data_IF_269540333212
#
_entry.id   IF_269540333212
#
_cell.length_a   1.000
_cell.length_b   1.000
_cell.length_c   1.000
_cell.angle_alpha   90.00
_cell.angle_beta   90.00
_cell.angle_gamma   90.00
#
_symmetry.space_group_name_H-M   'P 1'
#
loop_
_entity.id
_entity.type
_entity.pdbx_description
1 polymer ?
#
# COMPACT_ATOMS: atom_id res chain seq x y z
N UNK A 1 -12.92 18.72 2.75
CA UNK A 1 -12.91 17.48 1.80
C UNK A 1 -13.81 16.71 2.27
N UNK A 2 -14.67 15.81 1.63
CA UNK A 2 -15.35 14.60 2.07
C UNK A 2 -14.46 13.08 1.18
N UNK A 3 -14.73 12.37 2.26
CA UNK A 3 -14.42 10.93 1.65
C UNK A 3 -15.74 10.16 1.31
N UNK A 4 -15.29 8.77 0.54
CA UNK A 4 -16.49 8.33 0.14
C UNK A 4 -17.68 7.91 0.82
N UNK A 5 -17.40 7.11 1.88
CA UNK A 5 -18.25 7.00 3.21
C UNK A 5 -18.87 8.82 3.79
N UNK A 6 -18.26 9.85 4.04
CA UNK A 6 -18.67 10.74 4.07
C UNK A 6 -19.54 11.25 3.13
N UNK A 7 -19.48 10.91 2.04
CA UNK A 7 -20.39 11.41 0.88
C UNK A 7 -21.89 10.43 1.34
N UNK A 8 -21.50 8.85 1.11
CA UNK A 8 -22.51 8.11 1.40
C UNK A 8 -23.49 8.64 2.48
N UNK A 9 -22.95 9.01 3.59
CA UNK A 9 -23.61 9.01 4.80
C UNK A 9 -24.37 10.51 4.62
N UNK A 10 -24.17 10.94 3.99
CA UNK A 10 -24.79 12.65 3.80
C UNK A 10 -25.82 12.65 2.90
N UNK A 11 -25.61 11.95 1.71
CA UNK A 11 -26.19 12.00 0.80
C UNK A 11 -27.54 10.70 0.33
N UNK A 12 -28.85 10.48 1.04
CA UNK A 12 -29.34 9.78 0.42
C UNK A 12 -29.78 9.24 -0.85
N UNK A 13 -29.86 9.97 -2.06
CA UNK A 13 -29.48 9.69 -3.18
C UNK A 13 -28.64 8.67 -4.05
N UNK A 14 -27.52 8.73 -3.27
CA UNK A 14 -26.77 7.88 -3.08
C UNK A 14 -26.66 6.62 -2.43
N UNK A 15 -27.84 6.58 -1.08
CA UNK A 15 -28.00 5.16 -0.59
C UNK A 15 -29.18 4.23 -0.88
N UNK A 16 -30.29 5.51 -1.57
CA UNK A 16 -31.74 4.84 -2.42
C UNK A 16 -31.14 3.45 -2.88
N UNK A 17 -30.43 3.07 -3.68
CA UNK A 17 -30.00 2.38 -4.49
C UNK A 17 -29.08 1.14 -3.59
N UNK A 18 -29.43 1.31 -2.31
CA UNK A 18 -28.86 0.59 -1.52
C UNK A 18 -30.09 -0.11 -0.13
N UNK A 19 -31.15 0.33 -0.65
CA UNK A 19 -32.75 0.42 0.16
C UNK A 19 -33.37 -1.58 -0.21
N UNK A 20 -33.25 -2.14 0.86
CA UNK A 20 -33.75 -3.09 0.95
C UNK A 20 -32.75 -4.44 0.61
N UNK A 21 -31.30 -4.19 0.51
CA UNK A 21 -30.04 -4.72 -0.17
C UNK A 21 -29.39 -4.75 1.52
N UNK A 22 -28.92 -6.12 0.88
CA UNK A 22 -28.40 -6.76 2.33
C UNK A 22 -26.44 -6.23 2.10
N UNK A 23 -25.60 -5.65 2.77
CA UNK A 23 -24.90 -4.87 2.88
C UNK A 23 -23.67 -5.59 3.29
N UNK A 24 -22.11 -6.09 3.06
CA UNK A 24 -21.28 -6.14 4.24
C UNK A 24 -20.09 -4.91 3.69
N UNK A 25 -19.69 -4.66 5.23
CA UNK A 25 -18.52 -3.72 4.74
C UNK A 25 -17.51 -4.70 5.13
N UNK A 26 -15.90 -4.09 3.67
CA UNK A 26 -14.56 -4.61 3.94
C UNK A 26 -13.87 -3.29 4.97
N UNK A 27 -13.73 -3.17 5.85
CA UNK A 27 -13.48 -2.06 6.57
C UNK A 27 -11.92 -2.30 7.48
N UNK A 28 -11.27 -1.56 8.16
CA UNK A 28 -10.32 -1.86 8.88
C UNK A 28 -9.88 -0.53 9.71
N UNK A 29 -9.04 -0.13 10.67
CA UNK A 29 -8.95 0.78 11.53
C UNK A 29 -9.11 1.79 11.21
N UNK A 30 -8.27 2.44 9.72
CA UNK A 30 -8.46 3.76 9.58
C UNK A 30 -9.77 4.03 8.39
N UNK A 31 -10.19 3.19 8.61
CA UNK A 31 -11.88 3.29 8.13
C UNK A 31 -12.47 4.30 9.24
N UNK A 32 -12.37 5.41 8.68
CA UNK A 32 -12.55 6.66 9.83
C UNK A 32 -13.60 7.76 9.11
N UNK A 33 -15.03 8.12 9.63
CA UNK A 33 -15.58 8.97 9.19
C UNK A 33 -14.91 10.29 9.32
N UNK A 34 -15.12 11.74 9.03
CA UNK A 34 -14.90 13.05 9.64
C UNK A 34 -15.38 13.68 10.78
N UNK A 35 -15.88 12.97 11.36
CA UNK A 35 -16.75 13.15 12.57
C UNK A 35 -16.04 11.71 13.87
N UNK A 36 -14.85 11.36 13.90
CA UNK A 36 -14.49 10.53 14.39
C UNK A 36 -15.42 9.15 14.55
N UNK A 37 -16.11 8.48 14.00
CA UNK A 37 -16.74 7.16 14.09
C UNK A 37 -16.29 6.65 12.92
N UNK A 38 -15.96 4.86 13.39
CA UNK A 38 -15.22 4.28 12.68
C UNK A 38 -16.65 3.60 11.67
N UNK A 39 -16.24 3.37 9.94
CA UNK A 39 -17.22 3.34 9.25
C UNK A 39 -18.09 2.09 9.35
N UNK A 40 -17.70 1.41 10.50
CA UNK A 40 -18.68 0.19 10.68
C UNK A 40 -19.98 0.96 11.44
N UNK A 41 -20.01 1.40 12.34
CA UNK A 41 -20.55 1.98 13.31
C UNK A 41 -21.40 3.55 12.77
N UNK A 42 -21.06 3.91 12.26
CA UNK A 42 -21.75 5.22 10.98
C UNK A 42 -22.33 3.96 10.18
N UNK A 43 -21.83 3.35 9.38
CA UNK A 43 -23.19 2.73 8.04
C UNK A 43 -24.22 1.90 9.38
N UNK A 44 -24.31 1.39 10.51
CA UNK A 44 -24.79 0.46 11.75
C UNK A 44 -25.65 1.16 11.59
N UNK A 45 -25.70 2.69 12.04
CA UNK A 45 -26.44 3.70 12.65
C UNK A 45 -27.04 4.80 11.43
N UNK A 46 -27.07 3.93 10.25
CA UNK A 46 -27.42 4.37 9.29
C UNK A 46 -29.13 3.91 8.84
N UNK A 47 -30.25 4.33 9.32
CA UNK A 47 -31.50 3.28 9.34
C UNK A 47 -32.15 3.26 7.34
N UNK A 48 -31.31 3.94 6.54
CA UNK A 48 -31.66 2.94 5.12
C UNK A 48 -30.61 2.00 4.71
N UNK A 49 -29.74 1.65 5.37
CA UNK A 49 -28.89 0.49 4.71
C UNK A 49 -28.89 -1.01 6.01
N UNK A 50 -29.47 -1.87 5.26
CA UNK A 50 -29.15 -3.13 5.78
C UNK A 50 -27.76 -3.85 6.09
N UNK A 51 -26.92 -3.64 7.23
CA UNK A 51 -25.74 -4.07 6.92
C UNK A 51 -26.00 -5.22 7.63
N UNK A 52 -25.33 -6.54 7.29
CA UNK A 52 -25.89 -7.82 7.79
C UNK A 52 -24.13 -8.55 7.89
N UNK A 53 -22.93 -8.05 7.66
CA UNK A 53 -21.89 -8.53 7.91
C UNK A 53 -20.81 -7.72 7.59
N UNK A 54 -19.53 -8.18 8.70
CA UNK A 54 -18.06 -7.05 8.18
C UNK A 54 -17.40 -7.97 7.95
N UNK A 55 -16.34 -7.34 7.01
CA UNK A 55 -15.02 -7.90 6.94
C UNK A 55 -13.68 -7.31 7.42
N UNK A 56 -12.83 -8.38 7.56
CA UNK A 56 -11.30 -7.53 8.04
C UNK A 56 -10.32 -8.32 6.70
N UNK A 57 -9.53 -6.99 6.60
CA UNK A 57 -8.51 -7.47 5.68
C UNK A 57 -7.22 -7.84 6.24
N UNK A 58 -5.52 -7.62 5.84
CA UNK A 58 -4.89 -8.03 6.49
C UNK A 58 -4.98 -7.02 8.01
N UNK A 59 -4.58 -7.49 9.19
CA UNK A 59 -4.53 -6.89 10.64
C UNK A 59 -6.13 -6.41 11.38
N UNK A 60 -7.21 -7.16 10.02
CA UNK A 60 -8.34 -7.30 11.00
C UNK A 60 -9.48 -5.79 11.45
N UNK A 61 -10.42 -6.08 11.37
CA UNK A 61 -11.45 -5.04 11.45
C UNK A 61 -11.12 -4.21 12.27
N UNK A 62 -10.71 -4.07 13.52
CA UNK A 62 -10.18 -3.30 14.51
C UNK A 62 -8.50 -3.14 15.22
N UNK A 63 -8.09 -3.94 14.26
CA UNK A 63 -6.86 -3.12 14.37
C UNK A 63 -5.89 -4.16 15.64
N UNK A 64 -6.40 -5.30 16.31
CA UNK A 64 -6.30 -5.33 17.49
C UNK A 64 -5.26 -6.83 17.56
N UNK A 65 -4.79 -6.96 16.19
CA UNK A 65 -4.01 -8.07 15.60
C UNK A 65 -2.08 -7.21 15.24
N UNK A 66 -1.48 -7.55 15.74
CA UNK A 66 -0.28 -6.99 15.80
C UNK A 66 0.51 -7.59 14.64
N UNK A 67 1.63 -6.27 13.61
CA UNK A 67 2.37 -6.89 12.24
C UNK A 67 3.24 -8.26 13.25
N UNK A 68 2.81 -9.60 12.55
CA UNK A 68 3.72 -10.76 12.42
C UNK A 68 2.96 -11.78 11.64
N UNK A 69 2.01 -11.80 10.74
CA UNK A 69 0.57 -12.75 10.28
C UNK A 69 -0.42 -13.54 11.25
N UNK A 70 -0.60 -12.71 12.50
CA UNK A 70 -1.23 -13.27 13.27
C UNK A 70 -2.73 -13.26 12.69
N UNK A 71 -3.41 -14.46 11.91
CA UNK A 71 -4.79 -15.01 11.43
C UNK A 71 -5.66 -14.62 12.43
N UNK A 72 -6.76 -14.38 12.13
CA UNK A 72 -7.82 -13.69 12.87
C UNK A 72 -8.85 -14.88 12.75
N UNK A 73 -9.22 -14.92 13.95
CA UNK A 73 -10.91 -16.16 13.34
C UNK A 73 -12.15 -14.95 13.28
N UNK A 74 -12.99 -15.67 12.66
CA UNK A 74 -14.75 -15.36 12.96
C UNK A 74 -14.68 -14.59 14.16
N UNK A 75 -15.77 -13.96 14.03
CA UNK A 75 -16.29 -13.46 15.32
C UNK A 75 -17.91 -13.04 14.93
N UNK A 76 -18.75 -12.49 15.97
CA UNK A 76 -19.93 -12.24 15.80
C UNK A 76 -19.91 -11.12 16.57
N UNK A 77 -20.04 -9.50 16.34
CA UNK A 77 -19.97 -8.38 16.80
C UNK A 77 -20.65 -8.02 17.84
N UNK A 78 -20.67 -7.66 19.22
CA UNK A 78 -21.16 -7.98 20.11
C UNK A 78 -21.99 -6.68 20.55
N UNK A 79 -22.00 -5.27 19.39
CA UNK A 79 -22.41 -4.53 19.16
C UNK A 79 -23.40 -3.99 18.39
N UNK A 80 -23.22 -4.78 17.34
CA UNK A 80 -24.23 -4.91 15.99
C UNK A 80 -25.10 -5.82 15.70
N UNK A 81 -24.17 -7.13 16.20
CA UNK A 81 -24.69 -8.70 16.23
C UNK A 81 -24.83 -8.94 14.45
N UNK A 82 -23.99 -9.11 14.01
CA UNK A 82 -23.56 -9.59 12.93
C UNK A 82 -22.48 -10.06 12.66
N UNK A 83 -22.14 -10.97 11.72
CA UNK A 83 -20.72 -11.84 11.70
C UNK A 83 -19.67 -10.89 11.14
N UNK A 84 -18.86 -10.88 11.96
CA UNK A 84 -17.29 -10.72 11.19
C UNK A 84 -16.37 -11.41 10.61
N UNK A 85 -16.10 -11.46 9.31
CA UNK A 85 -15.40 -12.73 8.66
C UNK A 85 -13.68 -12.06 8.57
N UNK A 86 -12.97 -12.99 8.31
CA UNK A 86 -11.13 -12.74 8.07
C UNK A 86 -11.20 -13.44 6.74
N UNK A 87 -10.71 -11.75 6.29
CA UNK A 87 -9.47 -12.28 4.79
C UNK A 87 -8.55 -12.51 4.84
N UNK A 88 -7.72 -12.84 5.92
CA UNK A 88 -6.31 -12.84 6.24
C UNK A 88 -6.15 -13.33 7.34
N UNK A 89 -7.14 -15.15 7.25
CA UNK A 89 -6.93 -15.94 8.60
C UNK A 89 -6.82 -17.22 7.05
N UNK A 90 -7.51 -18.44 7.58
CA UNK A 90 -7.32 -19.73 6.75
C UNK A 90 -7.66 -19.19 5.18
N UNK A 91 -8.44 -18.20 4.77
CA UNK A 91 -8.67 -17.70 3.84
C UNK A 91 -8.36 -16.80 3.28
N UNK A 92 -7.92 -15.93 1.97
CA UNK A 92 -7.69 -14.95 1.67
C UNK A 92 -8.61 -14.51 0.35
N UNK A 93 -9.68 -14.85 0.29
CA UNK A 93 -10.47 -15.05 -0.95
C UNK A 93 -11.58 -15.44 -0.09
N UNK A 94 -12.88 -14.13 -0.20
CA UNK A 94 -14.40 -14.48 0.25
C UNK A 94 -14.96 -15.82 0.06
N UNK A 95 -15.38 -16.64 0.76
CA UNK A 95 -16.02 -18.02 0.50
C UNK A 95 -17.29 -18.17 0.41
N UNK A 96 -17.85 -19.05 -0.40
CA UNK A 96 -19.40 -19.06 -0.35
C UNK A 96 -20.07 -19.32 0.18
N UNK A 97 -19.89 -19.62 1.91
CA UNK A 97 -20.76 -19.25 3.13
C UNK A 97 -20.56 -17.95 2.88
N UNK A 98 -19.72 -17.25 3.37
CA UNK A 98 -19.64 -15.78 3.37
C UNK A 98 -20.23 -14.93 2.21
N UNK A 99 -20.44 -15.19 1.08
CA UNK A 99 -20.86 -14.28 0.06
C UNK A 99 -22.31 -15.01 0.18
N UNK A 100 -22.72 -15.52 0.75
CA UNK A 100 -24.33 -15.96 0.95
C UNK A 100 -24.90 -14.65 1.88
N UNK A 101 -24.13 -13.99 2.86
CA UNK A 101 -24.96 -13.62 3.92
C UNK A 101 -25.23 -12.04 3.68
N UNK A 102 -24.83 -11.33 2.32
CA UNK A 102 -25.35 -10.14 1.51
C UNK A 102 -25.06 -10.31 -0.19
N UNK A 103 -25.50 -8.96 -0.70
CA UNK A 103 -26.28 -8.68 -1.92
C UNK A 103 -24.80 -7.12 -2.41
N UNK A 104 -24.36 -6.99 -1.39
CA UNK A 104 -23.45 -5.67 -2.07
C UNK A 104 -22.29 -5.33 -0.87
N UNK A 105 -21.19 -5.80 -1.69
CA UNK A 105 -19.74 -4.98 -0.84
C UNK A 105 -19.74 -3.46 -0.55
N UNK A 106 -19.61 -2.69 0.07
CA UNK A 106 -18.79 -1.26 0.62
C UNK A 106 -17.76 -1.83 0.82
N UNK A 107 -16.56 -1.73 0.56
CA UNK A 107 -15.27 -1.35 0.39
C UNK A 107 -14.82 0.20 0.75
N UNK A 108 -14.44 -0.06 2.24
CA UNK A 108 -13.97 1.11 2.52
C UNK A 108 -12.53 1.08 3.75
N UNK A 109 -10.91 1.27 2.32
CA UNK A 109 -9.85 0.92 2.62
C UNK A 109 -8.92 1.98 2.23
N UNK A 110 -8.07 2.34 3.40
CA UNK A 110 -7.18 2.98 3.40
C UNK A 110 -5.74 3.13 3.05
N UNK A 111 -5.41 2.79 1.70
CA UNK A 111 -4.03 2.38 1.23
C UNK A 111 -3.27 3.10 1.39
N UNK A 112 -2.01 2.31 1.09
CA UNK A 112 -0.47 3.43 1.27
C UNK A 112 -0.36 3.84 -0.27
N UNK A 113 -1.24 3.43 -1.73
CA UNK A 113 -0.46 3.67 -2.49
C UNK A 113 0.82 2.87 -3.15
N UNK A 114 0.78 1.71 -2.98
CA UNK A 114 2.03 1.39 -2.84
C UNK A 114 1.38 -0.44 -3.32
N UNK A 115 2.31 -0.95 -4.51
CA UNK A 115 1.79 -2.46 -5.03
C UNK A 115 1.83 -3.76 -4.12
N UNK A 116 2.40 -3.55 -3.32
CA UNK A 116 2.93 -4.59 -2.16
C UNK A 116 1.78 -4.81 -1.30
N UNK A 117 0.99 -3.16 -0.76
CA UNK A 117 0.31 -3.38 0.27
C UNK A 117 -0.72 -4.10 -0.08
N UNK A 118 -1.02 -5.42 0.79
CA UNK A 118 -2.11 -6.13 0.15
C UNK A 118 -3.73 -6.13 -0.02
N UNK A 119 -4.19 -4.54 0.41
CA UNK A 119 -5.73 -4.01 0.50
C UNK A 119 -6.17 -4.21 -0.96
N UNK A 120 -4.98 -3.85 -2.27
CA UNK A 120 -5.28 -3.81 -3.63
C UNK A 120 -5.63 -5.10 -3.99
N UNK A 121 -4.79 -6.14 -3.10
CA UNK A 121 -5.09 -7.58 -3.78
C UNK A 121 -5.96 -8.31 -3.14
N UNK A 122 -6.30 -7.91 -2.14
CA UNK A 122 -8.09 -7.66 -1.23
C UNK A 122 -9.18 -7.78 -2.21
N UNK A 123 -9.14 -6.17 -2.10
CA UNK A 123 -9.48 -5.76 -3.31
C UNK A 123 -10.21 -6.49 -4.57
N UNK A 124 -8.72 -7.21 -5.40
CA UNK A 124 -8.59 -7.74 -6.57
C UNK A 124 -9.81 -9.31 -6.20
N UNK A 125 -9.61 -9.97 -5.36
CA UNK A 125 -10.36 -10.69 -4.70
C UNK A 125 -11.91 -11.09 -4.64
N UNK A 126 -11.93 -9.74 -3.84
CA UNK A 126 -13.35 -9.23 -4.12
C UNK A 126 -14.19 -8.98 -4.91
N UNK A 127 -13.55 -8.43 -5.69
CA UNK A 127 -14.15 -8.28 -7.12
C UNK A 127 -14.22 -9.71 -8.33
N UNK A 128 -13.08 -10.47 -8.10
CA UNK A 128 -13.61 -11.47 -9.08
C UNK A 128 -14.40 -12.76 -8.26
N UNK A 129 -14.57 -12.27 -6.36
CA UNK A 129 -15.68 -13.73 -6.00
C UNK A 129 -16.89 -12.47 -6.37
N UNK A 130 -17.02 -11.20 -6.18
CA UNK A 130 -18.24 -10.84 -6.82
C UNK A 130 -18.83 -10.79 -8.25
N UNK A 131 -18.02 -10.91 -9.14
CA UNK A 131 -18.91 -11.20 -10.18
C UNK A 131 -18.92 -12.74 -10.56
N UNK A 132 -18.36 -13.72 -10.12
CA UNK A 132 -18.97 -14.87 -10.07
C UNK A 132 -20.63 -15.50 -9.17
N UNK A 133 -21.09 -14.13 -8.43
CA UNK A 133 -22.52 -14.21 -7.62
C UNK A 133 -22.83 -13.37 -8.24
N UNK A 134 -22.95 -12.06 -8.76
CA UNK A 134 -23.96 -11.18 -9.47
C UNK A 134 -24.01 -10.31 -7.94
N UNK A 135 -22.89 -9.86 -7.28
CA UNK A 135 -23.17 -8.99 -6.26
C UNK A 135 -22.08 -8.12 -6.89
N UNK A 136 -23.26 -6.65 -5.98
CA UNK A 136 -22.35 -5.13 -6.45
C UNK A 136 -21.30 -4.91 -5.68
N UNK A 137 -20.40 -4.36 -6.03
CA UNK A 137 -19.25 -3.74 -5.45
C UNK A 137 -19.46 -2.32 -5.27
N UNK A 138 -19.47 -1.85 -4.51
CA UNK A 138 -18.84 -0.05 -4.34
C UNK A 138 -18.18 -0.05 -3.31
N UNK A 139 -16.50 0.84 -3.94
CA UNK A 139 -15.82 1.60 -3.37
C UNK A 139 -16.20 2.72 -2.65
N UNK A 140 -16.00 3.00 -1.57
CA UNK A 140 -16.14 4.39 -1.00
C UNK A 140 -14.84 5.01 -1.18
N UNK A 141 -14.53 5.52 -1.75
CA UNK A 141 -13.11 6.01 -2.03
C UNK A 141 -12.39 7.16 -1.41
N UNK A 142 -11.06 6.73 -1.03
CA UNK A 142 -10.11 7.23 -0.30
C UNK A 142 -8.96 7.84 -0.77
N UNK A 143 -8.01 8.82 -0.17
CA UNK A 143 -7.23 9.28 -0.55
C UNK A 143 -6.06 8.71 -0.95
N UNK A 144 -5.12 8.63 -2.13
CA UNK A 144 -3.76 7.74 -2.72
C UNK A 144 -2.75 8.37 -1.49
N UNK A 145 -2.56 8.35 -0.36
CA UNK A 145 -1.59 9.13 0.44
C UNK A 145 -0.43 9.96 -0.28
N UNK A 146 -0.07 9.00 -1.27
CA UNK A 146 1.63 9.85 -2.22
C UNK A 146 1.14 9.64 -3.35
N UNK A 147 0.07 10.05 -3.79
CA UNK A 147 -0.21 11.46 -4.80
C UNK A 147 -0.27 10.95 -6.26
N UNK A 148 0.01 11.48 -7.05
CA UNK A 148 0.01 10.88 -8.37
C UNK A 148 1.34 10.27 -9.03
N UNK A 149 2.89 10.46 -8.40
CA UNK A 149 4.10 9.82 -9.17
C UNK A 149 3.66 8.38 -9.13
N UNK A 150 3.80 8.26 -10.55
CA UNK A 150 4.18 6.91 -11.04
C UNK A 150 5.99 6.52 -10.72
N UNK A 151 6.09 5.34 -10.25
CA UNK A 151 7.25 4.58 -9.90
C UNK A 151 7.50 3.39 -9.99
N UNK A 152 8.83 2.85 -10.49
CA UNK A 152 9.13 1.44 -10.71
C UNK A 152 8.91 0.58 -11.63
N UNK A 153 9.07 -0.90 -11.83
CA UNK A 153 8.71 -1.73 -13.15
C UNK A 153 7.45 -2.65 -12.90
N UNK A 154 7.01 -2.28 -13.77
CA UNK A 154 5.66 -3.27 -14.29
C UNK A 154 6.28 -4.73 -13.35
N UNK A 155 5.04 -5.40 -12.58
CA UNK A 155 5.50 -6.91 -12.52
C UNK A 155 5.08 -7.54 -13.53
N UNK A 156 6.07 -8.57 -13.62
CA UNK A 156 6.33 -9.53 -14.69
C UNK A 156 5.43 -10.61 -14.53
N UNK A 157 4.68 -10.91 -15.43
CA UNK A 157 4.30 -12.30 -16.02
C UNK A 157 4.59 -13.35 -15.32
N UNK A 158 4.01 -14.05 -14.57
CA UNK A 158 4.22 -15.27 -13.79
C UNK A 158 4.67 -14.79 -12.02
N UNK A 159 5.08 -13.64 -11.06
CA UNK A 159 5.33 -13.22 -10.39
C UNK A 159 3.91 -12.71 -9.35
N UNK A 160 2.93 -12.48 -10.03
CA UNK A 160 1.98 -12.54 -9.39
C UNK A 160 2.30 -13.33 -7.83
N UNK A 161 1.54 -12.47 -6.97
CA UNK A 161 1.10 -13.45 -5.89
C UNK A 161 0.52 -12.28 -4.69
N UNK A 162 -0.13 -12.85 -3.52
CA UNK A 162 -0.59 -12.02 -2.45
C UNK A 162 -0.28 -10.19 -2.34
N UNK A 163 1.32 -10.37 -2.58
CA UNK A 163 2.16 -9.17 -2.37
C UNK A 163 2.02 -8.49 -3.82
N UNK A 164 1.67 -8.92 -5.08
CA UNK A 164 1.77 -8.96 -6.40
C UNK A 164 0.34 -8.73 -7.22
N UNK A 165 -0.46 -8.16 -6.75
CA UNK A 165 -2.05 -7.84 -8.05
C UNK A 165 -2.13 -8.18 -8.93
N UNK A 166 -1.08 -7.73 -9.82
CA UNK A 166 -1.23 -7.76 -11.10
C UNK A 166 0.20 -6.41 -11.95
N UNK A 167 0.33 -6.53 -13.27
CA UNK A 167 1.06 -5.89 -14.04
C UNK A 167 0.95 -4.41 -13.64
N UNK A 168 1.71 -3.95 -12.31
CA UNK A 168 1.12 -2.69 -12.04
C UNK A 168 2.99 -2.22 -11.19
N UNK A 169 3.29 -0.92 -11.69
CA UNK A 169 4.35 -0.25 -10.64
C UNK A 169 4.65 -0.23 -9.04
N UNK A 170 5.53 0.36 -8.99
CA UNK A 170 5.48 -0.13 -7.42
C UNK A 170 4.85 0.93 -6.60
N UNK A 171 5.22 2.30 -7.09
CA UNK A 171 3.88 3.50 -6.99
C UNK A 171 2.94 3.35 -7.84
N UNK A 172 1.56 3.10 -7.55
CA UNK A 172 0.99 2.96 -9.34
C UNK A 172 -0.13 4.02 -9.44
N UNK A 173 -0.11 5.17 -8.47
CA UNK A 173 -0.67 6.76 -8.52
C UNK A 173 -2.06 6.66 -8.45
N UNK A 174 -2.73 5.29 -8.46
CA UNK A 174 -4.48 5.14 -8.47
C UNK A 174 -4.87 5.11 -6.81
N UNK A 175 -6.18 6.03 -6.80
CA UNK A 175 -6.73 5.42 -5.70
C UNK A 175 -7.71 4.00 -5.35
N UNK A 176 -8.08 3.60 -4.53
CA UNK A 176 -8.78 2.48 -4.75
C UNK A 176 -9.60 1.99 -4.94
N UNK A 177 -11.04 3.29 -5.29
CA UNK A 177 -12.08 3.33 -6.85
C UNK A 177 -11.12 3.20 -8.30
N UNK A 178 -10.25 3.82 -8.34
CA UNK A 178 -9.64 3.78 -9.80
C UNK A 178 -8.80 2.23 -10.15
N UNK A 179 -8.17 2.01 -9.01
CA UNK A 179 -7.92 0.31 -8.95
C UNK A 179 -8.66 -0.07 -8.64
N UNK A 180 -9.86 -0.06 -8.26
CA UNK A 180 -10.94 -0.99 -8.68
C UNK A 180 -11.37 -1.24 -10.33
N UNK A 181 -11.88 -0.08 -10.33
CA UNK A 181 -12.19 0.24 -12.22
C UNK A 181 -10.67 -0.50 -13.46
N UNK A 182 -9.23 -0.43 -12.71
CA UNK A 182 -8.39 -1.05 -13.34
C UNK A 182 -8.45 -2.22 -13.82
N UNK A 183 -8.47 -3.31 -12.21
CA UNK A 183 -9.05 -4.67 -12.31
C UNK A 183 -10.05 -5.02 -12.88
N UNK A 184 -11.39 -4.00 -12.57
CA UNK A 184 -12.48 -5.07 -13.99
C UNK A 184 -12.18 -4.74 -15.09
N UNK A 185 -11.39 -3.84 -15.61
CA UNK A 185 -11.02 -3.95 -17.38
C UNK A 185 -10.44 -4.91 -17.41
N UNK A 186 -8.79 -4.77 -16.71
CA UNK A 186 -7.82 -6.01 -16.71
C UNK A 186 -8.06 -7.41 -16.87
N UNK A 187 -9.17 -7.65 -16.25
CA UNK A 187 -9.43 -8.97 -15.88
C UNK A 187 -10.76 -9.16 -16.53
N UNK A 188 -11.22 -8.45 -17.23
CA UNK A 188 -12.41 -8.01 -18.07
C UNK A 188 -13.23 -8.97 -17.34
N UNK A 189 -13.77 -8.55 -15.55
CA UNK A 189 -14.92 -8.61 -14.75
C UNK A 189 -16.38 -8.24 -15.41
N UNK A 190 -17.29 -9.17 -15.48
CA UNK A 190 -18.44 -9.04 -15.30
C UNK A 190 -19.44 -8.61 -13.69
N UNK A 191 -19.08 -7.47 -13.49
CA UNK A 191 -19.51 -6.80 -11.67
C UNK A 191 -19.81 -5.64 -12.13
N UNK A 192 -21.02 -5.18 -11.43
CA UNK A 192 -21.27 -3.81 -10.76
C UNK A 192 -21.08 -3.69 -10.14
N UNK A 193 -19.65 -2.74 -10.25
CA UNK A 193 -19.19 -1.79 -10.20
C UNK A 193 -19.56 -0.09 -9.87
N UNK A 194 -19.66 0.27 -8.70
CA UNK A 194 -20.19 1.92 -8.10
C UNK A 194 -19.05 2.19 -7.44
N UNK A 195 -18.31 3.10 -7.81
CA UNK A 195 -17.38 3.75 -7.43
C UNK A 195 -17.96 5.57 -6.68
N UNK A 196 -18.12 5.90 -5.30
CA UNK A 196 -18.08 7.11 -4.35
C UNK A 196 -17.29 7.32 -4.26
N UNK A 197 -16.88 8.25 -5.52
CA UNK A 197 -15.79 9.37 -5.43
C UNK A 197 -15.78 10.64 -4.48
N UNK A 198 -14.71 11.03 -4.14
CA UNK A 198 -14.43 11.87 -2.77
C UNK A 198 -14.79 13.62 -3.46
N UNK A 199 -14.84 14.24 -2.41
CA UNK A 199 -15.45 15.67 -3.04
C UNK A 199 -14.24 16.62 -2.64
N UNK A 200 -13.47 17.62 -3.53
CA UNK A 200 -12.72 18.28 -3.07
C UNK A 200 -10.98 17.74 -2.51
N UNK A 201 -10.99 16.48 -3.21
CA UNK A 201 -9.84 15.67 -3.27
C UNK A 201 -8.75 16.85 -4.12
N UNK A 202 -7.57 17.06 -3.97
CA UNK A 202 -6.79 17.60 -4.92
C UNK A 202 -5.11 16.73 -4.32
N UNK A 203 -5.07 15.50 -5.53
CA UNK A 203 -4.02 14.67 -5.05
C UNK A 203 -2.79 15.44 -5.32
N UNK A 204 -2.31 16.81 -5.97
CA UNK A 204 -1.01 17.51 -6.46
C UNK A 204 -0.76 18.96 -5.49
N UNK A 205 -2.09 18.90 -4.76
CA UNK A 205 -1.90 20.16 -3.99
C UNK A 205 -1.00 20.25 -2.58
N UNK A 206 -0.18 21.00 -2.64
CA UNK A 206 0.65 21.16 -1.33
C UNK A 206 -0.45 21.76 0.04
N UNK A 207 0.54 21.67 1.31
CA UNK A 207 1.18 20.83 1.70
C UNK A 207 1.64 19.11 1.48
N UNK A 208 0.49 18.45 1.51
CA UNK A 208 -0.22 16.88 0.98
C UNK A 208 0.28 16.15 0.52
N UNK A 209 -0.12 17.02 -0.97
CA UNK A 209 0.44 15.71 -2.20
C UNK A 209 -0.49 14.16 -1.92
N UNK A 210 -1.55 14.39 -2.13
CA UNK A 210 -2.10 13.05 -1.80
C UNK A 210 -2.98 13.27 -0.86
N UNK A 211 -2.54 13.41 0.47
CA UNK A 211 -3.11 13.50 2.08
C UNK A 211 -3.73 14.89 2.13
N UNK A 212 -4.79 14.86 2.45
CA UNK A 212 -4.95 16.50 3.20
C UNK A 212 -4.09 16.68 4.18
N UNK A 213 -3.14 16.92 4.67
CA UNK A 213 -2.42 17.57 5.90
C UNK A 213 -3.04 18.36 6.21
N UNK A 214 -3.21 18.64 7.29
CA UNK A 214 -3.86 19.81 8.33
C UNK A 214 -5.86 19.65 8.40
N UNK A 215 -6.07 18.92 7.74
CA UNK A 215 -7.76 18.21 7.23
C UNK A 215 -7.83 17.44 8.31
N UNK A 216 -7.46 16.07 7.85
CA UNK A 216 -7.81 15.37 7.87
C UNK A 216 -6.28 14.39 9.03
N UNK A 217 -6.42 14.06 10.09
CA UNK A 217 -5.35 12.67 10.87
C UNK A 217 -5.43 11.57 10.22
N UNK A 218 -4.07 11.48 10.23
CA UNK A 218 -3.67 10.06 10.16
C UNK A 218 -3.92 8.80 11.12
N UNK A 219 -4.48 8.07 10.52
CA UNK A 219 -4.87 7.08 11.33
C UNK A 219 -4.24 5.34 10.69
N UNK A 220 -3.70 4.83 11.45
CA UNK A 220 -2.47 4.15 11.14
C UNK A 220 -3.27 2.78 9.95
N UNK A 221 -3.10 3.02 8.84
CA UNK A 221 -3.51 1.37 8.13
C UNK A 221 -2.71 -0.20 8.62
N UNK A 222 -1.79 0.62 9.13
CA UNK A 222 -0.89 -1.44 9.50
C UNK A 222 -0.61 -0.57 11.29
N UNK A 223 -0.06 -1.83 11.82
CA UNK A 223 0.66 -1.23 13.17
C UNK A 223 1.91 -0.45 12.76
N UNK A 224 2.84 -0.47 11.77
CA UNK A 224 3.69 -0.02 11.47
C UNK A 224 3.83 0.75 10.04
N UNK A 225 2.26 1.49 10.06
CA UNK A 225 2.53 2.78 8.90
C UNK A 225 1.85 4.05 9.87
N UNK A 226 2.97 4.70 10.71
CA UNK A 226 2.73 5.61 11.81
C UNK A 226 2.26 7.24 11.65
N UNK A 227 2.51 7.64 10.20
CA UNK A 227 2.39 8.70 9.24
C UNK A 227 2.28 8.52 8.02
N UNK A 228 2.02 9.58 7.50
CA UNK A 228 2.07 10.15 5.87
C UNK A 228 3.46 10.12 5.24
N UNK A 229 4.78 11.00 6.60
CA UNK A 229 6.18 10.22 6.05
C UNK A 229 6.61 8.81 5.55
N UNK A 230 6.13 7.82 6.55
CA UNK A 230 6.26 6.62 6.14
C UNK A 230 5.76 6.31 4.72
N UNK A 231 4.70 6.25 4.53
CA UNK A 231 3.87 6.23 3.45
C UNK A 231 4.42 6.38 2.14
N UNK A 232 5.15 7.70 2.26
CA UNK A 232 5.95 7.82 0.98
C UNK A 232 7.19 7.76 0.68
N UNK A 233 7.84 6.85 2.16
CA UNK A 233 9.17 6.17 1.73
C UNK A 233 8.75 4.93 1.52
N UNK A 234 7.30 4.24 1.34
CA UNK A 234 7.10 2.65 1.97
C UNK A 234 7.75 2.01 0.59
N UNK A 235 6.69 2.62 -0.92
CA UNK A 235 7.56 2.20 -1.91
C UNK A 235 9.23 1.59 -2.19
N UNK A 236 9.78 2.30 -1.55
CA UNK A 236 10.94 1.86 -1.87
C UNK A 236 11.68 1.35 -0.06
N UNK A 237 11.35 1.56 0.93
CA UNK A 237 11.75 0.99 2.33
C UNK A 237 10.89 -0.36 2.36
N UNK A 238 9.96 -0.28 1.62
CA UNK A 238 9.37 -1.96 1.93
C UNK A 238 10.48 -2.87 1.09
N UNK A 239 11.00 -2.62 -0.02
CA UNK A 239 11.75 -3.91 -0.65
C UNK A 239 13.41 -4.28 0.65
N UNK A 240 13.38 -3.66 1.86
CA UNK A 240 14.18 -3.82 2.77
C UNK A 240 13.57 -4.96 3.33
N UNK A 241 12.69 -5.65 2.99
CA UNK A 241 12.11 -6.66 4.09
C UNK A 241 12.18 -8.55 3.32
N UNK A 242 13.06 -7.89 1.84
CA UNK A 242 13.87 -8.92 1.21
C UNK A 242 15.08 -8.83 1.48
N UNK A 243 15.86 -7.94 2.61
CA UNK A 243 17.14 -7.62 2.38
C UNK A 243 17.50 -8.35 3.80
N UNK A 244 19.02 -8.33 4.00
CA UNK A 244 19.26 -8.60 5.85
C UNK A 244 19.16 -7.25 6.74
N UNK A 245 19.04 -5.73 5.76
CA UNK A 245 19.07 -4.76 6.37
C UNK A 245 17.92 -4.62 7.40
N UNK A 246 17.66 -4.27 8.45
CA UNK A 246 17.07 -3.24 8.91
C UNK A 246 16.04 -2.37 8.29
N UNK A 247 14.34 -2.63 8.53
CA UNK A 247 14.11 -1.50 8.03
C UNK A 247 13.22 -0.15 8.91
N UNK A 248 13.57 -0.69 10.36
CA UNK A 248 13.34 0.17 11.36
C UNK A 248 11.91 -0.46 11.88
N UNK A 249 11.88 -1.56 11.69
CA UNK A 249 10.46 -2.05 12.99
C UNK A 249 11.28 -2.42 14.14
N UNK A 250 10.58 -2.29 15.42
CA UNK A 250 11.20 -2.12 16.35
C UNK A 250 12.00 -1.04 17.08
N UNK A 251 11.80 -0.09 16.07
CA UNK A 251 11.88 1.57 16.25
C UNK A 251 10.32 2.72 16.25
N UNK A 252 10.84 3.91 16.48
CA UNK A 252 9.52 4.67 16.71
C UNK A 252 9.39 5.03 15.33
N UNK A 253 9.81 4.71 14.40
CA UNK A 253 10.04 5.18 12.81
C UNK A 253 10.30 4.38 11.88
N UNK A 254 9.10 2.93 12.27
CA UNK A 254 9.36 2.11 11.43
C UNK A 254 9.33 2.75 9.66
N UNK A 255 10.26 1.71 9.06
CA UNK A 255 9.61 2.57 7.19
C UNK A 255 9.89 3.25 6.86
N UNK A 256 10.68 4.50 7.72
CA UNK A 256 11.23 5.82 7.33
C UNK A 256 12.66 6.10 7.56
N UNK A 257 13.04 4.84 8.21
CA UNK A 257 14.59 4.34 7.77
C UNK A 257 15.35 3.32 7.52
N UNK A 258 16.67 2.71 7.31
CA UNK A 258 17.30 1.54 7.19
C UNK A 258 18.57 1.39 7.63
N UNK A 259 19.40 0.21 7.98
CA UNK A 259 20.12 0.09 8.33
C UNK A 259 21.20 -1.31 8.87
N UNK A 260 21.89 -1.19 9.63
CA UNK A 260 22.54 -2.63 9.62
C UNK A 260 23.48 -2.53 10.76
N UNK A 261 24.05 -3.29 12.05
CA UNK A 261 24.90 -3.00 12.65
C UNK A 261 26.54 -3.25 12.30
N UNK A 262 26.59 -3.80 10.69
CA UNK A 262 27.91 -3.75 10.38
C UNK A 262 27.79 -3.14 8.74
N UNK A 263 27.40 -2.21 8.75
CA UNK A 263 27.27 -1.12 7.71
C UNK A 263 28.34 0.40 8.20
N UNK A 264 28.55 0.88 6.81
CA UNK A 264 29.09 2.42 7.31
C UNK A 264 28.04 3.08 6.32
N UNK A 265 26.72 3.55 6.88
CA UNK A 265 25.50 4.43 6.11
C UNK A 265 26.45 5.62 5.50
N UNK A 266 27.34 6.73 6.24
CA UNK A 266 27.59 7.60 5.83
C UNK A 266 28.62 7.20 4.34
N UNK A 267 29.74 6.02 4.19
CA UNK A 267 30.33 5.62 3.41
C UNK A 267 28.84 5.55 2.35
N UNK A 268 28.09 4.62 2.49
CA UNK A 268 27.18 4.17 1.34
C UNK A 268 26.53 5.35 0.97
N UNK A 269 25.97 6.84 1.55
CA UNK A 269 25.16 8.05 1.10
C UNK A 269 27.01 8.54 0.03
N UNK A 270 27.86 8.51 0.28
CA UNK A 270 28.67 9.03 -0.59
C UNK A 270 28.98 8.55 -1.74
N UNK A 271 28.62 7.06 -1.37
CA UNK A 271 28.60 6.14 -3.03
C UNK A 271 27.31 6.59 -3.98
N UNK A 272 26.15 6.84 -3.34
CA UNK A 272 24.85 6.71 -3.66
C UNK A 272 25.39 8.34 -4.52
N UNK A 273 25.55 9.25 -3.56
CA UNK A 273 26.06 10.88 -4.31
C UNK A 273 26.98 10.85 -5.42
N UNK A 274 27.58 9.58 -6.13
CA UNK A 274 28.56 9.38 -6.70
C UNK A 274 27.95 8.89 -8.12
N UNK A 275 26.82 7.92 -7.80
CA UNK A 275 26.48 6.77 -8.74
C UNK A 275 25.28 7.41 -9.41
N UNK A 276 24.07 8.01 -8.72
CA UNK A 276 23.08 8.66 -8.98
C UNK A 276 23.19 10.08 -8.29
N UNK A 277 23.38 11.15 -8.19
CA UNK A 277 23.07 12.22 -7.22
C UNK A 277 21.54 12.80 -7.52
N UNK A 278 21.18 13.17 -8.51
CA UNK A 278 19.44 12.82 -9.44
C UNK A 278 18.68 11.72 -8.07
N UNK A 279 18.71 10.67 -7.96
CA UNK A 279 18.06 10.06 -7.31
C UNK A 279 17.56 10.02 -5.67
N UNK A 280 18.97 11.12 -5.34
CA UNK A 280 18.37 11.45 -3.69
C UNK A 280 17.55 12.73 -3.82
N UNK A 281 17.13 13.55 -5.25
CA UNK A 281 15.95 14.38 -4.91
C UNK A 281 14.73 14.17 -3.73
N UNK A 282 14.66 15.29 -3.88
CA UNK A 282 12.85 15.64 -3.20
C UNK A 282 12.83 15.18 -1.95
N UNK A 283 13.77 14.25 -1.01
CA UNK A 283 13.65 14.08 0.24
C UNK A 283 14.78 14.78 0.99
N UNK A 284 15.33 14.74 2.32
CA UNK A 284 16.72 14.50 3.14
C UNK A 284 17.01 13.60 3.54
N UNK A 285 18.15 12.93 3.53
CA UNK A 285 18.85 11.68 3.40
C UNK A 285 19.62 12.10 5.47
N UNK A 286 19.17 11.39 6.60
CA UNK A 286 20.19 11.52 7.24
C UNK A 286 20.47 10.52 8.04
N UNK A 287 22.11 10.74 8.36
CA UNK A 287 22.17 9.89 8.99
C UNK A 287 21.93 8.96 10.94
N UNK A 288 21.81 8.25 11.08
CA UNK A 288 21.03 7.73 12.01
C UNK A 288 21.80 6.40 12.56
N UNK A 289 21.45 6.34 13.96
CA UNK A 289 21.72 5.08 14.42
C UNK A 289 20.88 4.92 15.40
N UNK A 290 20.35 3.09 15.78
CA UNK A 290 19.04 3.07 16.29
C UNK A 290 19.02 1.64 16.72
N UNK A 291 18.70 0.76 17.50
CA UNK A 291 18.24 -0.36 17.84
C UNK A 291 16.96 -1.03 17.99
N UNK A 292 16.83 -1.65 16.91
CA UNK A 292 15.53 -2.42 17.07
C UNK A 292 15.01 -3.40 18.52
N UNK A 293 13.92 -2.85 18.75
CA UNK A 293 13.41 -3.90 19.82
C UNK A 293 12.84 -5.22 19.78
N UNK A 294 12.46 -5.41 18.61
CA UNK A 294 11.67 -6.74 17.52
C UNK A 294 12.18 -6.45 15.83
N UNK A 295 11.95 -7.64 15.54
CA UNK A 295 12.07 -8.17 14.27
C UNK A 295 14.10 -8.06 13.58
N UNK A 296 14.69 -7.44 12.54
CA UNK A 296 15.85 -7.68 12.35
C UNK A 296 17.11 -6.91 12.94
N UNK A 297 18.05 -7.46 13.55
CA UNK A 297 18.92 -6.91 14.69
C UNK A 297 18.53 -6.37 15.58
N UNK A 298 17.55 -7.01 16.66
CA UNK A 298 17.06 -6.84 17.92
C UNK A 298 18.36 -6.73 18.61
N UNK A 299 18.39 -5.21 19.72
CA UNK A 299 19.12 -5.30 20.19
C UNK A 299 20.80 -5.01 20.07
N UNK A 300 20.63 -4.91 18.88
CA UNK A 300 21.83 -4.44 17.68
C UNK A 300 21.97 -3.42 17.12
N UNK A 301 23.01 -2.03 18.07
CA UNK A 301 22.98 -0.81 17.42
C UNK A 301 23.18 -0.65 16.16
N UNK A 302 22.34 -0.41 15.03
CA UNK A 302 22.70 -0.72 13.89
C UNK A 302 22.84 1.05 13.35
N UNK A 303 23.62 1.50 12.68
CA UNK A 303 24.14 2.45 11.35
C UNK A 303 23.26 2.50 10.31
N UNK A 304 23.32 3.63 9.82
CA UNK A 304 21.44 3.86 8.94
C UNK A 304 21.16 4.96 8.57
N UNK A 305 20.64 5.19 7.32
CA UNK A 305 20.35 6.36 6.86
C UNK A 305 18.25 6.38 7.02
N UNK A 306 18.09 7.59 7.75
CA UNK A 306 16.62 8.07 7.71
C UNK A 306 15.88 8.95 5.96
N UNK A 307 14.77 8.77 5.85
CA UNK A 307 14.24 9.72 4.54
C UNK A 307 13.39 10.24 5.55
N UNK A 308 13.56 11.66 5.23
CA UNK A 308 12.68 12.76 5.75
C UNK A 308 11.99 13.23 4.41
N UNK A 309 10.85 13.32 4.75
CA UNK A 309 9.73 13.74 4.09
C UNK A 309 8.49 15.09 4.34
N UNK A 310 8.67 14.97 5.64
CA UNK A 310 8.13 16.04 6.66
C UNK A 310 8.32 17.57 6.68
N UNK A 311 9.45 18.07 5.97
CA UNK A 311 9.46 19.11 5.93
C UNK A 311 9.57 20.09 4.73
N UNK A 312 9.32 21.25 4.48
CA UNK A 312 9.28 22.08 3.54
C UNK A 312 10.21 21.89 2.10
N UNK A 313 11.54 21.32 2.08
CA UNK A 313 12.02 20.86 1.37
C UNK A 313 11.71 19.21 0.43
N UNK A 314 10.68 18.83 1.02
CA UNK A 314 9.82 17.53 0.63
C UNK A 314 9.46 18.25 -1.12
N UNK A 315 9.94 17.20 -2.03
CA UNK A 315 9.77 17.93 -3.89
C UNK A 315 8.87 16.60 -3.87
N UNK A 316 7.26 16.30 -3.94
CA UNK A 316 6.77 15.33 -4.27
C UNK A 316 6.82 14.73 -5.77
N UNK A 317 7.01 15.71 -6.81
CA UNK A 317 7.36 15.22 -8.16
C UNK A 317 8.22 14.59 -8.31
N UNK A 318 9.63 15.13 -7.46
CA UNK A 318 11.08 14.63 -8.30
C UNK A 318 11.60 13.65 -7.05
N UNK A 319 10.82 13.48 -5.57
CA UNK A 319 11.19 12.15 -4.63
C UNK A 319 10.49 10.76 -5.51
N UNK A 320 11.66 9.88 -5.54
CA UNK A 320 11.86 8.64 -5.86
C UNK A 320 11.98 7.71 -4.96
N UNK A 321 11.16 6.86 -4.01
CA UNK A 321 11.55 6.42 -3.62
C UNK A 321 12.29 4.87 -3.13
N UNK A 322 11.75 4.40 -4.27
CA UNK A 322 12.08 2.93 -5.26
C UNK A 322 13.20 2.93 -5.84
N UNK A 323 13.82 4.15 -6.68
CA UNK A 323 14.87 4.33 -6.91
C UNK A 323 16.29 4.67 -5.84
N UNK A 324 15.73 5.68 -4.82
CA UNK A 324 16.68 5.82 -3.90
C UNK A 324 16.92 4.64 -2.87
N UNK A 325 16.13 3.75 -2.86
CA UNK A 325 16.75 2.43 -2.21
C UNK A 325 17.15 1.37 -2.81
N UNK A 326 16.77 1.00 -4.26
CA UNK A 326 17.28 0.47 -5.02
C UNK A 326 19.28 0.68 -5.43
N UNK A 327 19.41 2.24 -5.30
CA UNK A 327 20.91 2.98 -5.06
C UNK A 327 21.61 2.12 -3.74
N UNK A 328 20.69 2.50 -2.66
CA UNK A 328 21.66 1.68 -1.75
C UNK A 328 21.83 0.96 -1.65
N UNK A 329 21.06 -0.23 -2.21
CA UNK A 329 21.59 -1.55 -2.74
C UNK A 329 22.63 -1.61 -3.29
N UNK A 330 22.48 -1.15 -4.71
CA UNK A 330 23.61 -0.55 -5.67
C UNK A 330 25.27 -0.20 -5.00
N UNK A 331 24.81 0.86 -4.06
CA UNK A 331 26.12 1.47 -3.17
C UNK A 331 26.62 0.76 -2.36
N UNK A 332 25.34 -0.51 -1.58
CA UNK A 332 25.84 -1.37 -0.51
C UNK A 332 27.42 -2.56 -1.35
N UNK A 333 26.48 -2.84 -2.95
CA UNK A 333 27.00 -4.07 -3.61
C UNK A 333 28.40 -3.48 -4.01
N UNK A 334 28.76 -1.96 -4.07
CA UNK A 334 29.58 -1.65 -4.64
C UNK A 334 30.59 -1.27 -3.50
N UNK A 335 30.12 -1.31 -2.56
CA UNK A 335 31.15 -1.28 -1.48
C UNK A 335 31.76 -2.65 -1.08
N UNK A 336 30.79 -3.59 -1.15
CA UNK A 336 31.38 -4.97 -0.57
C UNK A 336 30.66 -5.90 -1.38
N UNK A 337 31.10 -6.08 -2.42
CA UNK A 337 30.40 -7.22 -3.04
C UNK A 337 29.85 -8.41 -2.64
N UNK A 338 30.71 -9.14 -1.61
CA UNK A 338 29.77 -10.40 -0.91
C UNK A 338 29.41 -9.84 0.32
N UNK A 339 28.48 -8.44 -0.10
CA UNK A 339 27.35 -8.45 1.50
C UNK A 339 26.79 -9.48 1.25
N UNK A 340 25.96 -9.98 2.53
CA UNK A 340 25.03 -11.40 2.50
C UNK A 340 23.59 -9.74 2.40
N UNK A 341 23.36 -9.10 1.42
CA UNK A 341 22.34 -8.47 1.33
C UNK A 341 20.63 -9.30 1.10
N UNK A 342 20.56 -10.63 0.48
CA UNK A 342 19.06 -10.84 -0.06
C UNK A 342 19.01 -11.85 1.08
N UNK A 343 17.98 -11.82 1.78
CA UNK A 343 17.41 -12.64 2.40
C UNK A 343 16.53 -14.07 1.85
N UNK A 344 16.98 -14.74 1.88
CA UNK A 344 15.61 -16.44 1.42
C UNK A 344 15.30 -16.69 2.74
N UNK A 345 13.98 -16.46 2.56
CA UNK A 345 13.04 -17.35 3.79
C UNK A 345 11.47 -17.00 2.95
N UNK A 346 10.63 -17.91 3.56
CA UNK A 346 9.11 -17.50 3.19
C UNK A 346 8.60 -16.72 3.69
N UNK A 347 7.85 -16.06 2.53
CA UNK A 347 7.71 -14.17 2.51
C UNK A 347 5.87 -14.47 2.09
N UNK A 348 4.82 -14.12 3.26
CA UNK A 348 4.02 -13.76 2.65
C UNK A 348 3.26 -15.22 1.87
N UNK A 349 3.45 -16.12 2.41
CA UNK A 349 3.14 -17.71 1.82
C UNK A 349 3.76 -18.28 0.66
N UNK A 350 4.89 -17.45 -0.19
CA UNK A 350 5.63 -18.04 -1.18
C UNK A 350 6.61 -18.79 0.01
N UNK A 351 7.37 -19.54 -0.73
CA UNK A 351 8.02 -20.36 -0.29
C UNK A 351 9.83 -20.94 -1.58
N UNK A 352 8.81 -20.17 -2.50
CA UNK A 352 10.72 -21.35 -3.37
C UNK A 352 11.06 -19.77 -4.18
N UNK A 353 10.63 -18.84 -4.00
CA UNK A 353 11.09 -17.83 -4.64
C UNK A 353 11.48 -16.73 -3.71
N UNK A 354 13.01 -16.19 -4.30
CA UNK A 354 13.47 -14.74 -2.73
C UNK A 354 12.30 -13.47 -2.43
N UNK A 355 12.26 -13.34 -1.38
CA UNK A 355 11.37 -12.52 -0.93
C UNK A 355 11.60 -10.92 -1.60
N UNK A 356 13.06 -10.36 -2.16
CA UNK A 356 13.08 -9.44 -2.76
C UNK A 356 12.26 -9.18 -4.14
N UNK A 357 12.64 -10.25 -5.04
CA UNK A 357 12.11 -10.65 -6.25
C UNK A 357 10.60 -10.50 -6.35
N UNK A 358 9.95 -11.32 -5.32
CA UNK A 358 8.44 -11.52 -5.14
C UNK A 358 7.76 -9.62 -4.72
N UNK A 359 8.77 -8.81 -4.05
CA UNK A 359 8.31 -7.52 -3.34
C UNK A 359 8.44 -6.78 -4.73
N UNK A 360 9.60 -6.68 -5.50
CA UNK A 360 9.87 -6.43 -6.83
C UNK A 360 9.34 -6.45 -7.81
N UNK A 361 8.14 -7.93 -7.97
CA UNK A 361 7.71 -8.49 -8.91
C UNK A 361 8.55 -8.51 -10.36
N UNK A 362 9.78 -9.62 -10.15
CA UNK A 362 10.59 -10.06 -10.81
C UNK A 362 12.52 -9.75 -10.48
N UNK A 363 12.88 -10.55 -10.78
CA UNK A 363 14.30 -10.53 -10.43
C UNK A 363 14.58 -9.34 -11.06
N UNK A 364 15.13 -8.38 -11.94
CA UNK A 364 15.47 -7.29 -12.72
C UNK A 364 16.18 -6.91 -11.68
N UNK A 365 15.57 -6.15 -10.90
CA UNK A 365 16.18 -5.15 -9.83
C UNK A 365 17.39 -5.77 -8.82
N UNK A 366 17.33 -7.35 -8.72
CA UNK A 366 18.09 -7.91 -7.84
C UNK A 366 19.30 -8.25 -8.49
N UNK A 367 19.59 -8.31 -10.24
CA UNK A 367 20.22 -8.92 -10.79
C UNK A 367 20.96 -7.44 -11.71
N UNK A 368 20.20 -6.69 -11.86
CA UNK A 368 20.81 -4.73 -11.43
C UNK A 368 21.73 -4.63 -10.14
N UNK A 369 21.58 -4.77 -9.44
CA UNK A 369 21.84 -4.71 -8.05
C UNK A 369 23.25 -5.47 -7.67
N UNK A 370 23.67 -6.97 -8.39
CA UNK A 370 24.21 -7.75 -8.26
C UNK A 370 25.55 -8.05 -9.76
N UNK A 371 25.14 -7.39 -10.63
CA UNK A 371 25.70 -7.49 -11.35
C UNK A 371 26.81 -5.56 -11.34
N UNK A 372 27.95 -5.98 -11.23
CA UNK A 372 28.78 -5.06 -10.92
C UNK A 372 29.29 -4.05 -12.17
N UNK A 373 28.67 -4.26 -13.00
CA UNK A 373 29.07 -3.34 -14.51
C UNK A 373 27.54 -2.65 -14.65
N UNK A 374 26.35 -3.07 -14.28
CA UNK A 374 25.15 -2.95 -14.99
C UNK A 374 25.02 -1.08 -13.80
N UNK A 375 24.30 -0.12 -14.36
CA UNK A 375 24.49 1.67 -14.23
C UNK A 375 23.30 1.85 -13.83
N UNK A 376 23.21 2.83 -13.47
CA UNK A 376 21.83 3.58 -12.76
C UNK A 376 20.98 4.10 -14.28
N UNK A 377 21.26 3.92 -15.35
CA UNK A 377 20.80 4.70 -16.32
C UNK A 377 20.39 3.12 -17.05
N UNK A 378 20.82 1.99 -16.71
CA UNK A 378 20.32 0.52 -17.15
C UNK A 378 18.55 0.36 -16.50
N UNK A 379 18.94 0.47 -15.39
CA UNK A 379 17.52 -0.06 -14.38
C UNK A 379 16.35 1.66 -14.63
N UNK A 380 16.92 2.93 -14.75
CA UNK A 380 16.05 4.34 -15.15
C UNK A 380 15.35 3.65 -16.68
N UNK A 381 16.10 3.37 -17.53
CA UNK A 381 15.32 2.96 -18.80
C UNK A 381 14.15 2.17 -18.91
N UNK A 382 14.83 1.04 -18.15
CA UNK A 382 13.70 -0.12 -18.25
C UNK A 382 12.25 0.66 -17.37
N UNK A 383 13.05 1.32 -16.04
CA UNK A 383 11.44 1.86 -15.10
C UNK A 383 10.89 2.60 -16.08
N UNK A 384 11.43 3.86 -16.43
CA UNK A 384 10.77 5.02 -17.63
C UNK A 384 9.87 4.30 -18.68
N UNK A 385 10.20 3.02 -19.20
CA UNK A 385 9.16 2.59 -20.13
C UNK A 385 7.76 2.12 -19.93
N UNK A 386 8.44 1.15 -18.33
CA UNK A 386 7.46 0.67 -17.41
C UNK A 386 6.01 1.66 -16.89
N UNK A 387 6.85 2.83 -16.41
CA UNK A 387 5.77 4.06 -16.12
C UNK A 387 5.45 4.49 -17.31
N UNK A 388 5.79 5.17 -18.82
CA UNK A 388 4.97 5.47 -19.64
C UNK A 388 4.29 4.22 -19.99
N UNK A 389 4.22 3.33 -19.72
CA UNK A 389 2.99 2.35 -20.18
C UNK A 389 1.42 2.14 -19.42
N UNK A 390 2.39 2.17 -18.37
CA UNK A 390 1.56 2.37 -16.96
C UNK A 390 0.62 3.46 -16.91
N UNK A 391 1.55 4.71 -17.25
CA UNK A 391 0.21 6.03 -17.18
C UNK A 391 -0.78 6.04 -18.46
N UNK A 392 -0.17 5.25 -19.65
CA UNK A 392 -0.87 5.70 -20.86
C UNK A 392 -2.15 4.55 -20.59
N UNK A 393 -1.99 3.21 -20.14
CA UNK A 393 -2.72 2.12 -20.06
C UNK A 393 -3.90 2.85 -18.67
N UNK A 394 -3.95 3.70 -17.75
CA UNK A 394 -4.61 3.66 -16.91
C UNK A 394 -5.13 5.46 -17.42
N UNK A 395 -4.96 6.45 -17.73
CA UNK A 395 -5.33 7.63 -17.97
C UNK A 395 -6.68 7.86 -18.18
N UNK A 396 -7.62 7.35 -18.82
CA UNK A 396 -8.90 7.11 -19.13
C UNK A 396 -9.53 6.68 -17.63
N UNK A 397 -9.02 5.84 -16.86
CA UNK A 397 -9.66 5.63 -15.57
C UNK A 397 -9.52 6.74 -14.49
N UNK A 398 -9.15 7.53 -14.54
CA UNK A 398 -8.99 8.87 -13.15
C UNK A 398 -9.93 9.46 -13.49
N UNK A 399 -10.40 8.95 -12.02
CA UNK A 399 -11.90 9.78 -11.29
C UNK A 399 -11.57 11.39 -11.24
N UNK A 400 -10.58 11.49 -10.53
CA UNK A 400 -10.13 13.31 -10.15
C UNK A 400 -9.09 13.53 -11.06
N UNK A 401 -9.74 15.09 -11.68
CA UNK A 401 -9.25 15.54 -12.02
C UNK A 401 -7.78 16.12 -11.93
N UNK A 402 -6.33 15.88 -12.74
CA UNK A 402 -5.44 16.45 -12.37
C UNK A 402 -5.25 17.71 -12.74
N UNK A 403 -4.37 18.78 -11.72
CA UNK A 403 -3.80 20.07 -12.15
C UNK A 403 -3.26 20.19 -13.03
N UNK A 404 -3.24 21.03 -14.26
CA UNK A 404 -2.48 21.53 -15.43
C UNK A 404 -1.53 21.66 -15.12
#
# INVERSE_FOLDING_TARGET
MRFGIDRLLADAALRRPLANRRVALLAHPASITSDWHHSLDAIAATPDIRLTAAVGPQHGLRGDKQDNMIESPDFFDPVHGIPIFSLYGEVRRPTVAMLEQFDVWLVDLQDLGCRIYTFITTLRYVLEAAATRGQSVWVLDRPNPVGRPVEGTLLQPGWESFVGAGALPMRHALTMGEMARWFVRELKLDVDLQVIAMEGWQPDAAPGYGWPLGERSWVNPSPNAPNVFMARAYAGTVMLEGTTLSEGRGTTRPLELWGAPDIDAARVLRTMQKLAPEWLLGCRLREVWFEPTFHKHVGKLCHGLQVHTDDPTYDHARFRPWRLQALAFKAIRHLWPDYPLWRDFPYEYERERLAIDLINGGPLLREWVDDPAAQPGDLEAAARLDEATWNDSVADLSVYVRMP
#
